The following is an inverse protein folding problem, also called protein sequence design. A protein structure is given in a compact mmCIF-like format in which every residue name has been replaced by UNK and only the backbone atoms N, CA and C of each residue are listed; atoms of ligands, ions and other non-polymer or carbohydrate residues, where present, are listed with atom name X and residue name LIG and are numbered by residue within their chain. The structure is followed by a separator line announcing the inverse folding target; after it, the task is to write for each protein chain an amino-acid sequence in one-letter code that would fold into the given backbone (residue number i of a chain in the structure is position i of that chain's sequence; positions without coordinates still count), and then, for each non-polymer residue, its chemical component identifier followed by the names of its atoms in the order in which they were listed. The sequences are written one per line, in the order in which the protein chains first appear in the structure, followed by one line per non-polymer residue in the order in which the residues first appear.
data_IF_527114388845
#
_entry.id   IF_527114388845
#
_cell.length_a   1.000
_cell.length_b   1.000
_cell.length_c   1.000
_cell.angle_alpha   90.00
_cell.angle_beta   90.00
_cell.angle_gamma   90.00
#
_symmetry.space_group_name_H-M   'P 1'
#
loop_
_entity.id
_entity.type
_entity.pdbx_description
1 polymer ?
#
# COMPACT_ATOMS: atom_id res chain seq x y z
N UNK A 1 78.67 0.54 8.68
CA UNK A 1 77.81 1.04 7.41
C UNK A 1 76.32 -0.06 8.27
N UNK A 2 75.14 0.99 8.24
CA UNK A 2 74.21 0.74 8.77
C UNK A 2 72.85 0.45 7.86
N UNK A 3 72.21 -0.36 7.46
CA UNK A 3 71.46 -0.36 6.14
C UNK A 3 69.66 -0.46 7.00
N UNK A 4 69.34 0.73 6.70
CA UNK A 4 67.94 0.92 6.89
C UNK A 4 66.98 0.21 5.73
N UNK A 5 66.08 -0.65 5.92
CA UNK A 5 65.36 -1.12 5.03
C UNK A 5 63.58 -0.19 4.74
N UNK A 6 62.59 0.02 3.88
CA UNK A 6 61.94 1.09 4.30
C UNK A 6 60.96 0.37 4.86
N UNK A 7 59.69 1.03 5.80
CA UNK A 7 58.78 0.04 6.22
C UNK A 7 57.66 0.57 5.15
N UNK A 8 56.85 -0.79 5.32
CA UNK A 8 55.83 -1.14 4.35
C UNK A 8 54.51 -0.57 4.99
N UNK A 9 53.95 0.67 4.68
CA UNK A 9 52.83 1.12 5.08
C UNK A 9 51.47 0.19 4.56
N UNK A 10 51.09 -0.88 5.52
CA UNK A 10 49.86 -1.56 5.61
C UNK A 10 48.84 -0.59 4.93
N UNK A 11 48.21 -0.10 4.28
CA UNK A 11 47.12 0.82 3.80
C UNK A 11 45.76 -0.19 4.13
N UNK A 12 44.88 -0.69 5.31
CA UNK A 12 43.98 -1.47 5.33
C UNK A 12 42.96 -0.51 4.06
N UNK A 13 42.70 -1.11 3.45
CA UNK A 13 41.77 -0.88 2.26
C UNK A 13 40.50 -1.53 2.23
N UNK A 14 39.72 -0.83 3.05
CA UNK A 14 38.34 -1.58 3.37
C UNK A 14 37.92 -1.93 2.42
N UNK A 15 37.79 -3.17 2.03
CA UNK A 15 37.45 -3.90 1.02
C UNK A 15 35.70 -3.96 1.04
N UNK A 16 34.96 -2.96 0.36
CA UNK A 16 33.53 -3.09 0.21
C UNK A 16 33.17 -3.74 -0.47
N UNK A 17 33.18 -5.07 -0.52
CA UNK A 17 32.18 -6.26 -1.56
C UNK A 17 31.11 -5.46 -2.27
N UNK A 18 31.60 -5.36 -3.41
CA UNK A 18 31.01 -5.05 -4.69
C UNK A 18 29.00 -5.71 -4.87
N UNK A 19 29.24 -6.35 -3.28
CA UNK A 19 27.05 -7.47 -3.69
C UNK A 19 26.90 -6.84 -2.38
N UNK A 20 27.01 -5.59 -1.72
CA UNK A 20 26.21 -5.64 -0.75
C UNK A 20 24.94 -4.10 -1.25
N UNK A 21 25.48 -3.36 -2.18
CA UNK A 21 25.13 -2.25 -2.62
C UNK A 21 23.75 -3.16 -3.91
N UNK A 22 23.87 -3.86 -4.11
CA UNK A 22 22.88 -4.82 -5.54
C UNK A 22 21.57 -5.42 -4.38
N UNK A 23 21.65 -5.37 -3.27
CA UNK A 23 20.71 -5.92 -2.32
C UNK A 23 19.64 -5.55 -1.99
N UNK A 24 19.51 -4.17 -2.38
CA UNK A 24 18.31 -3.12 -1.86
C UNK A 24 17.61 -2.75 -2.81
N UNK A 25 16.98 -4.09 -3.79
CA UNK A 25 16.16 -3.84 -4.73
C UNK A 25 15.00 -3.10 -3.78
N UNK A 26 14.57 -1.88 -4.21
CA UNK A 26 13.12 -1.57 -3.95
C UNK A 26 12.37 -2.53 -4.46
N UNK A 27 11.15 -3.14 -3.76
CA UNK A 27 10.21 -3.58 -4.38
C UNK A 27 9.27 -2.92 -5.00
N UNK A 28 8.74 -3.56 -6.08
CA UNK A 28 7.90 -3.16 -7.15
C UNK A 28 6.23 -2.99 -6.37
N UNK A 29 5.95 -2.72 -5.81
CA UNK A 29 5.23 -2.95 -4.60
C UNK A 29 5.18 -1.55 -4.02
N UNK A 30 3.92 -0.66 -3.73
CA UNK A 30 3.37 0.26 -3.67
C UNK A 30 4.55 0.61 -2.16
N UNK A 31 4.96 2.18 -1.63
CA UNK A 31 6.07 2.30 -0.69
C UNK A 31 7.00 1.54 -0.70
N UNK A 32 7.54 1.00 -1.71
CA UNK A 32 8.95 0.11 -2.42
C UNK A 32 9.15 -0.88 -1.46
N UNK A 33 8.05 -1.17 -0.69
CA UNK A 33 8.16 -2.78 0.59
C UNK A 33 8.02 -3.93 -0.15
N UNK A 34 8.66 -4.70 0.41
CA UNK A 34 8.28 -6.43 0.01
C UNK A 34 6.90 -6.57 0.86
N UNK A 35 6.30 -8.05 -0.09
CA UNK A 35 5.33 -8.23 0.82
C UNK A 35 5.19 -9.62 0.65
N UNK A 36 4.94 -10.32 1.59
CA UNK A 36 4.35 -12.01 0.96
C UNK A 36 3.03 -12.41 1.35
N UNK A 37 2.31 -13.39 0.47
CA UNK A 37 1.02 -14.06 0.77
C UNK A 37 0.89 -14.20 1.88
N UNK A 38 -0.63 -13.94 2.64
CA UNK A 38 -1.04 -13.57 3.68
C UNK A 38 -2.17 -14.97 3.63
N UNK A 39 -1.57 -15.98 4.13
CA UNK A 39 -2.10 -17.27 4.32
C UNK A 39 -3.40 -17.43 5.03
N UNK A 40 -3.48 -16.62 6.22
CA UNK A 40 -4.79 -16.93 6.96
C UNK A 40 -5.03 -15.50 7.45
N UNK A 41 -5.99 -15.34 8.36
CA UNK A 41 -6.30 -14.05 8.88
C UNK A 41 -7.46 -13.40 8.82
N UNK A 42 -8.01 -12.38 9.69
CA UNK A 42 -9.42 -12.14 9.46
C UNK A 42 -9.47 -11.09 8.11
N UNK A 43 -8.15 -10.47 8.19
CA UNK A 43 -8.42 -9.38 7.10
C UNK A 43 -7.96 -10.30 5.60
N UNK A 44 -7.89 -11.63 5.58
CA UNK A 44 -7.82 -12.16 4.61
C UNK A 44 -9.51 -13.13 4.26
N UNK A 45 -9.71 -12.89 5.36
CA UNK A 45 -11.44 -13.82 5.38
C UNK A 45 -12.07 -13.24 4.97
N UNK A 46 -11.72 -11.38 5.36
CA UNK A 46 -12.84 -10.83 4.41
C UNK A 46 -12.99 -10.21 3.11
N UNK A 47 -11.50 -10.33 2.74
CA UNK A 47 -11.24 -10.08 1.54
C UNK A 47 -11.81 -11.07 0.38
N UNK A 48 -11.56 -12.39 0.99
CA UNK A 48 -12.45 -13.40 0.03
C UNK A 48 -13.41 -13.13 0.18
N UNK A 49 -14.62 -12.69 1.05
CA UNK A 49 -15.73 -12.58 1.10
C UNK A 49 -16.45 -11.37 0.15
N UNK A 50 -15.57 -10.10 0.20
CA UNK A 50 -15.58 -9.22 -1.16
C UNK A 50 -15.40 -9.89 -2.27
N UNK A 51 -13.90 -10.96 -2.68
CA UNK A 51 -13.59 -11.25 -4.09
C UNK A 51 -15.33 -12.33 -4.20
N UNK A 52 -15.72 -13.10 -4.05
CA UNK A 52 -17.00 -13.86 -4.28
C UNK A 52 -18.05 -12.92 -4.36
N UNK A 53 -17.99 -11.36 -4.15
CA UNK A 53 -19.29 -10.53 -4.12
C UNK A 53 -18.42 -10.05 -5.75
N UNK A 54 -17.68 -9.90 -5.96
CA UNK A 54 -17.03 -9.03 -7.00
C UNK A 54 -16.91 -9.83 -8.24
N UNK A 55 -16.64 -11.11 -8.49
CA UNK A 55 -17.21 -12.24 -9.54
C UNK A 55 -18.48 -12.55 -9.65
N UNK A 56 -19.53 -11.95 -8.87
CA UNK A 56 -21.18 -12.10 -9.07
C UNK A 56 -21.62 -10.82 -9.71
N UNK A 57 -21.16 -9.81 -9.25
CA UNK A 57 -20.99 -8.03 -9.33
C UNK A 57 -20.38 -7.72 -10.92
N UNK A 58 -18.82 -8.80 -11.12
CA UNK A 58 -18.65 -8.32 -12.60
C UNK A 58 -19.52 -8.88 -13.87
N UNK A 59 -20.18 -10.02 -13.72
CA UNK A 59 -21.41 -10.17 -14.44
C UNK A 59 -22.34 -8.95 -14.72
N UNK A 60 -22.93 -8.91 -13.64
CA UNK A 60 -24.00 -7.86 -13.52
C UNK A 60 -23.50 -6.93 -14.16
N UNK A 61 -22.33 -6.25 -13.91
CA UNK A 61 -21.98 -5.05 -14.37
C UNK A 61 -21.13 -5.29 -16.02
N UNK A 62 -21.26 -5.98 -16.07
CA UNK A 62 -20.99 -6.64 -18.00
C UNK A 62 -22.34 -6.91 -18.94
N UNK A 63 -23.32 -7.28 -17.90
CA UNK A 63 -24.67 -7.54 -18.67
C UNK A 63 -24.97 -5.89 -18.69
N UNK A 64 -25.27 -5.26 -18.02
CA UNK A 64 -24.87 -3.58 -18.18
C UNK A 64 -24.88 -2.56 -18.68
N UNK A 65 -23.07 -3.07 -18.87
CA UNK A 65 -22.20 -2.57 -19.84
C UNK A 65 -22.46 -2.91 -21.06
N UNK A 66 -23.02 -4.05 -21.38
CA UNK A 66 -23.12 -4.47 -23.10
C UNK A 66 -24.66 -3.76 -22.94
N UNK A 67 -25.61 -3.89 -22.59
CA UNK A 67 -27.07 -2.86 -22.53
C UNK A 67 -27.50 -2.12 -21.51
N UNK A 68 -27.39 -0.53 -21.88
CA UNK A 68 -27.93 -0.03 -20.52
C UNK A 68 -29.28 -0.19 -20.24
N UNK A 69 -29.82 0.03 -21.69
CA UNK A 69 -31.59 -0.06 -20.93
C UNK A 69 -32.39 -0.65 -20.90
N UNK A 70 -31.66 -1.96 -20.68
CA UNK A 70 -32.06 -3.47 -19.65
C UNK A 70 -31.35 -3.52 -18.72
N UNK A 71 -30.02 -2.52 -17.88
CA UNK A 71 -29.87 -2.72 -16.75
C UNK A 71 -31.07 -1.99 -15.66
N UNK A 72 -31.22 -3.54 -14.85
CA UNK A 72 -32.34 -3.10 -13.44
C UNK A 72 -31.66 -2.47 -12.53
N UNK A 73 -30.53 -1.97 -12.34
CA UNK A 73 -29.38 -1.88 -11.45
C UNK A 73 -28.82 -0.41 -11.63
N UNK A 74 -29.92 0.21 -10.42
CA UNK A 74 -28.90 1.25 -10.25
C UNK A 74 -28.00 1.99 -10.26
N UNK A 75 -27.32 1.11 -9.18
CA UNK A 75 -25.85 0.91 -8.61
C UNK A 75 -24.89 0.82 -10.01
N UNK A 76 -25.11 -0.40 -10.45
CA UNK A 76 -24.16 -0.20 -11.64
C UNK A 76 -24.81 0.74 -12.66
N UNK A 77 -25.58 0.98 -13.28
CA UNK A 77 -25.30 2.25 -14.05
C UNK A 77 -25.12 3.19 -13.64
N UNK A 78 -24.93 3.79 -12.10
CA UNK A 78 -24.09 5.10 -11.60
C UNK A 78 -22.60 4.40 -11.79
N UNK A 79 -21.97 3.57 -11.42
CA UNK A 79 -20.59 3.06 -11.44
C UNK A 79 -20.34 3.23 -12.63
N UNK A 80 -21.04 2.49 -14.09
CA UNK A 80 -20.73 2.55 -14.97
C UNK A 80 -20.29 3.90 -15.96
N UNK A 81 -21.54 4.56 -15.61
CA UNK A 81 -21.59 6.10 -16.19
C UNK A 81 -20.03 6.54 -14.76
N UNK A 82 -19.77 6.39 -14.21
CA UNK A 82 -18.25 7.20 -14.08
C UNK A 82 -17.15 6.61 -14.04
N UNK A 83 -17.04 5.50 -15.10
CA UNK A 83 -16.47 4.31 -15.76
C UNK A 83 -16.37 5.06 -16.66
N UNK A 84 -17.15 5.33 -17.32
CA UNK A 84 -17.20 5.84 -19.18
C UNK A 84 -16.87 7.07 -18.85
N UNK A 85 -17.28 8.00 -18.51
CA UNK A 85 -16.28 9.67 -17.89
C UNK A 85 -14.52 9.23 -17.80
N UNK A 86 -14.24 8.45 -17.22
CA UNK A 86 -13.05 7.91 -16.81
C UNK A 86 -12.23 7.38 -18.01
N UNK A 87 -13.06 6.22 -19.28
CA UNK A 87 -12.34 5.78 -20.10
C UNK A 87 -12.39 6.50 -21.17
N UNK A 88 -13.09 7.69 -21.11
CA UNK A 88 -12.23 8.83 -21.92
C UNK A 88 -11.69 9.51 -21.93
N UNK A 89 -10.49 9.75 -20.84
CA UNK A 89 -9.50 10.25 -20.33
C UNK A 89 -8.36 9.23 -20.41
N UNK A 90 -6.91 9.53 -19.89
CA UNK A 90 -5.86 8.65 -19.81
C UNK A 90 -5.07 9.08 -18.80
N UNK A 91 -3.95 8.44 -18.57
CA UNK A 91 -3.06 8.38 -17.18
C UNK A 91 -3.52 9.11 -16.37
N UNK A 92 -3.06 10.34 -16.00
CA UNK A 92 -3.61 10.73 -14.72
C UNK A 92 -5.13 11.54 -14.50
N UNK A 93 -5.41 11.60 -15.72
CA UNK A 93 -6.49 12.39 -15.97
C UNK A 93 -7.68 11.04 -15.36
N UNK A 94 -7.15 9.78 -16.15
CA UNK A 94 -8.16 9.04 -15.87
C UNK A 94 -8.30 8.68 -14.59
N UNK A 95 -7.20 8.39 -13.87
CA UNK A 95 -7.13 7.93 -12.05
C UNK A 95 -7.71 9.22 -11.32
N UNK A 96 -7.44 10.30 -12.00
CA UNK A 96 -8.10 11.37 -10.96
C UNK A 96 -9.73 11.46 -11.28
N UNK A 97 -10.23 10.94 -12.41
CA UNK A 97 -11.62 11.36 -12.75
C UNK A 97 -11.99 9.93 -11.58
N UNK A 98 -12.04 9.27 -11.71
CA UNK A 98 -11.74 7.58 -10.67
C UNK A 98 -12.15 8.15 -8.90
N UNK A 99 -10.90 9.08 -8.77
CA UNK A 99 -11.02 9.53 -7.41
C UNK A 99 -12.00 10.02 -6.93
N UNK A 100 -12.18 11.36 -7.74
CA UNK A 100 -12.99 12.39 -7.29
C UNK A 100 -14.03 12.26 -7.83
N UNK A 101 -14.94 11.47 -8.63
CA UNK A 101 -16.20 10.71 -8.89
C UNK A 101 -16.61 9.56 -7.68
N UNK A 102 -15.73 9.24 -7.21
CA UNK A 102 -16.31 7.99 -6.42
C UNK A 102 -16.54 8.59 -4.87
N UNK A 103 -15.13 9.68 -4.53
CA UNK A 103 -15.51 10.55 -3.30
C UNK A 103 -16.53 11.41 -3.39
N UNK A 104 -17.04 11.77 -4.16
CA UNK A 104 -18.34 12.33 -4.44
C UNK A 104 -19.70 11.29 -4.42
N UNK A 105 -19.69 10.51 -4.51
CA UNK A 105 -20.66 9.83 -5.60
C UNK A 105 -20.91 8.85 -3.97
N UNK A 106 -20.12 8.45 -3.01
CA UNK A 106 -20.06 7.80 -1.70
C UNK A 106 -20.41 8.89 -0.74
N UNK A 107 -21.53 8.99 0.05
CA UNK A 107 -21.50 9.32 1.38
C UNK A 107 -20.10 8.62 2.63
N UNK A 108 -19.23 9.51 3.43
CA UNK A 108 -18.60 9.09 4.24
C UNK A 108 -19.16 8.64 5.76
N UNK A 109 -19.53 7.35 5.94
CA UNK A 109 -20.37 6.79 7.21
C UNK A 109 -19.28 5.68 7.46
N UNK A 110 -19.28 5.43 8.95
CA UNK A 110 -18.58 3.91 9.55
C UNK A 110 -19.78 2.90 9.70
N UNK A 111 -19.26 2.00 9.50
CA UNK A 111 -20.09 0.91 9.63
C UNK A 111 -20.60 0.17 10.56
N UNK A 112 -20.32 0.78 11.99
CA UNK A 112 -20.91 0.53 13.23
C UNK A 112 -22.15 1.59 13.12
N UNK A 113 -22.35 2.44 12.51
CA UNK A 113 -23.89 3.43 12.28
C UNK A 113 -24.21 3.61 10.85
N UNK A 114 -23.87 2.69 9.91
CA UNK A 114 -24.63 1.58 8.68
C UNK A 114 -24.96 0.55 8.91
N UNK A 115 -24.79 -0.19 9.34
CA UNK A 115 -24.86 -1.77 9.88
C UNK A 115 -25.01 -2.58 11.14
N UNK A 116 -24.48 -1.02 12.00
CA UNK A 116 -24.49 -1.92 13.33
C UNK A 116 -23.52 -2.94 13.69
N UNK A 117 -22.33 -3.15 13.03
CA UNK A 117 -21.54 -3.97 12.91
C UNK A 117 -20.16 -3.35 12.66
N UNK A 118 -18.99 -3.49 13.37
CA UNK A 118 -17.58 -3.02 13.07
C UNK A 118 -16.83 -3.78 11.71
N UNK A 119 -16.37 -2.44 10.87
CA UNK A 119 -15.61 -3.35 9.70
C UNK A 119 -15.59 -4.09 8.89
N UNK A 120 -17.07 -3.44 8.46
CA UNK A 120 -17.63 -4.61 6.90
C UNK A 120 -17.22 -3.92 5.62
N UNK A 121 -16.38 -5.12 4.94
CA UNK A 121 -16.33 -4.55 3.82
C UNK A 121 -17.32 -4.77 2.82
N UNK A 122 -17.99 -3.86 2.16
CA UNK A 122 -19.16 -3.73 0.99
C UNK A 122 -18.12 -4.17 -0.40
N UNK A 123 -19.21 -4.52 -1.36
CA UNK A 123 -18.55 -4.17 -2.59
C UNK A 123 -19.48 -2.92 -2.91
N UNK A 124 -18.76 -2.89 -4.41
CA UNK A 124 -18.80 -2.06 -5.26
C UNK A 124 -20.30 -1.40 -5.41
N UNK A 125 -21.55 -2.44 -5.84
CA UNK A 125 -22.49 -2.36 -5.97
C UNK A 125 -23.41 -2.10 -4.21
N UNK A 126 -23.14 -2.92 -3.78
CA UNK A 126 -23.44 -2.64 -2.10
C UNK A 126 -23.13 -1.14 -2.26
N UNK A 127 -21.63 -0.63 -1.87
CA UNK A 127 -21.50 0.88 -1.76
C UNK A 127 -22.21 1.31 -2.42
N UNK A 128 -22.66 1.31 -3.45
CA UNK A 128 -23.33 2.47 -4.80
C UNK A 128 -24.53 2.36 -4.12
N UNK A 129 -25.56 1.12 -3.76
CA UNK A 129 -26.76 1.03 -3.30
C UNK A 129 -27.14 1.56 -2.12
N UNK A 130 -26.22 1.21 -0.92
CA UNK A 130 -26.41 2.44 -0.01
C UNK A 130 -26.26 3.82 0.09
N UNK A 131 -25.20 4.30 -1.03
CA UNK A 131 -24.83 5.59 -1.51
C UNK A 131 -24.19 6.17 0.11
N UNK A 132 -23.48 5.08 0.75
CA UNK A 132 -22.22 5.26 1.75
C UNK A 132 -21.32 4.58 2.21
N UNK A 133 -20.38 4.90 3.14
CA UNK A 133 -19.08 3.84 3.08
C UNK A 133 -17.64 4.59 4.50
N UNK A 134 -16.98 3.62 4.31
CA UNK A 134 -15.90 3.91 4.95
C UNK A 134 -14.91 3.53 4.22
N UNK A 135 -13.39 3.80 4.45
CA UNK A 135 -12.44 4.08 3.86
C UNK A 135 -12.02 3.09 2.97
N UNK A 136 -12.54 1.47 3.72
CA UNK A 136 -11.81 0.90 2.77
C UNK A 136 -12.82 0.29 1.58
N UNK A 137 -14.82 0.51 1.77
CA UNK A 137 -15.41 0.59 0.69
C UNK A 137 -14.75 1.41 -0.48
N UNK A 138 -14.95 2.50 0.07
CA UNK A 138 -14.09 3.25 -1.12
C UNK A 138 -13.13 2.78 -2.11
N UNK A 139 -11.93 2.55 -1.30
CA UNK A 139 -10.50 1.62 -1.80
C UNK A 139 -11.00 0.70 -2.48
N UNK A 140 -12.18 -0.26 -2.70
CA UNK A 140 -12.65 -1.34 -3.05
C UNK A 140 -13.53 -1.05 -4.58
N UNK A 141 -14.47 0.30 -3.99
CA UNK A 141 -15.42 0.63 -5.17
C UNK A 141 -14.20 1.36 -6.10
N UNK A 142 -13.22 1.80 -5.96
CA UNK A 142 -12.26 2.26 -6.78
C UNK A 142 -11.21 1.00 -7.32
N UNK A 143 -10.84 0.46 -6.65
CA UNK A 143 -9.88 -0.54 -7.32
C UNK A 143 -10.69 -1.22 -8.97
N UNK A 144 -11.62 -1.97 -7.83
CA UNK A 144 -12.61 -2.27 -9.11
C UNK A 144 -13.21 -1.11 -10.61
N UNK A 145 -13.68 0.00 -10.27
CA UNK A 145 -13.60 1.28 -11.35
C UNK A 145 -12.68 1.79 -11.99
N UNK A 146 -11.19 1.42 -11.33
CA UNK A 146 -10.04 1.50 -12.33
C UNK A 146 -9.88 0.42 -13.38
N UNK A 147 -10.07 -1.02 -12.64
CA UNK A 147 -10.26 -2.06 -13.84
C UNK A 147 -10.85 -1.93 -14.91
N UNK A 148 -12.04 -1.10 -14.66
CA UNK A 148 -13.30 -1.48 -15.41
C UNK A 148 -12.63 -0.38 -16.26
N UNK A 149 -12.18 0.87 -15.98
CA UNK A 149 -11.40 2.12 -16.88
C UNK A 149 -10.06 1.23 -18.21
N UNK A 150 -10.27 0.08 -17.59
CA UNK A 150 -8.91 -0.14 -18.50
C UNK A 150 -7.81 -0.03 -18.47
N UNK A 151 -7.57 0.06 -16.59
CA UNK A 151 -6.05 0.15 -15.80
C UNK A 151 -6.02 -1.28 -15.93
N UNK A 152 -4.32 -1.67 -15.93
CA UNK A 152 -3.92 -2.62 -15.79
C UNK A 152 -4.07 -3.59 -14.34
N UNK A 153 -4.50 -4.65 -14.19
CA UNK A 153 -4.42 -5.29 -12.72
C UNK A 153 -3.80 -5.04 -12.13
N UNK A 154 -2.76 -5.78 -13.03
CA UNK A 154 -0.52 -5.43 -12.40
C UNK A 154 -0.73 -4.00 -12.27
N UNK A 155 -1.00 -3.02 -12.75
CA UNK A 155 -1.02 -1.73 -11.83
C UNK A 155 -2.31 -0.92 -10.68
N UNK A 156 -3.08 -2.20 -10.10
CA UNK A 156 -3.34 -1.68 -9.36
C UNK A 156 -3.60 -2.41 -7.78
N UNK A 157 -3.89 -1.51 -6.75
CA UNK A 157 -3.39 -2.25 -5.63
C UNK A 157 -4.93 -1.76 -4.61
N UNK A 158 -5.17 -2.20 -3.84
CA UNK A 158 -5.49 -1.66 -2.17
C UNK A 158 -4.41 -1.68 -1.13
N UNK A 159 -4.33 -0.74 -0.31
CA UNK A 159 -3.43 -0.72 0.72
C UNK A 159 -3.77 -0.13 1.63
N UNK A 160 -4.08 -1.44 2.99
CA UNK A 160 -4.24 -1.10 4.18
C UNK A 160 -2.90 -0.74 4.85
N UNK A 161 -3.25 0.39 6.06
CA UNK A 161 -2.36 0.90 6.41
C UNK A 161 -2.44 1.73 7.75
N UNK A 162 -1.85 1.76 8.69
CA UNK A 162 -2.04 2.32 10.11
C UNK A 162 -1.74 3.73 9.67
N UNK A 163 -2.68 4.18 10.05
CA UNK A 163 -2.24 6.01 10.22
C UNK A 163 -1.74 6.30 11.92
N UNK A 164 -0.69 6.67 12.01
CA UNK A 164 0.51 6.70 12.94
C UNK A 164 -0.03 7.81 14.06
N UNK A 165 -0.92 9.08 13.74
CA UNK A 165 -1.25 10.36 13.65
C UNK A 165 -2.84 9.94 14.57
N UNK A 166 -3.53 9.54 14.08
CA UNK A 166 -4.53 8.74 14.84
C UNK A 166 -4.75 7.27 14.78
N UNK A 167 -3.92 6.36 14.95
CA UNK A 167 -3.96 5.74 15.51
C UNK A 167 -5.19 4.50 15.24
N UNK A 168 -5.61 4.83 13.70
CA UNK A 168 -6.74 3.92 13.17
C UNK A 168 -6.02 3.37 12.25
N UNK A 169 -6.83 2.35 11.52
CA UNK A 169 -6.53 1.32 10.14
C UNK A 169 -7.15 2.75 9.25
N UNK A 170 -6.85 2.92 7.97
CA UNK A 170 -7.11 3.10 6.93
C UNK A 170 -6.83 2.12 5.80
N UNK A 171 -7.99 2.48 4.51
CA UNK A 171 -7.46 2.27 3.13
C UNK A 171 -7.46 2.80 2.19
N UNK A 172 -6.81 2.45 1.28
CA UNK A 172 -6.72 3.60 0.12
C UNK A 172 -6.48 2.71 -1.48
N UNK A 173 -6.88 2.70 -2.27
CA UNK A 173 -6.89 2.73 -3.91
C UNK A 173 -5.50 2.82 -4.47
N UNK A 174 -4.84 2.10 -5.08
CA UNK A 174 -3.40 3.00 -5.11
C UNK A 174 -3.04 2.36 -7.10
N UNK A 175 -2.80 3.22 -7.58
CA UNK A 175 -2.84 2.75 -9.26
C UNK A 175 -1.14 3.11 -9.18
N UNK A 176 -0.46 2.33 -10.40
CA UNK A 176 0.55 2.71 -11.07
C UNK A 176 0.63 3.40 -12.61
N UNK A 177 1.33 4.26 -12.28
CA UNK A 177 1.44 5.00 -13.74
C UNK A 177 2.71 5.62 -13.64
N UNK A 178 3.31 5.24 -14.86
CA UNK A 178 4.70 5.83 -15.58
C UNK A 178 5.94 5.39 -14.09
N UNK A 179 5.49 3.84 -13.54
CA UNK A 179 6.39 3.73 -12.51
C UNK A 179 6.59 4.15 -11.42
N UNK A 180 5.29 5.08 -11.06
CA UNK A 180 5.35 5.56 -9.88
C UNK A 180 3.76 5.18 -9.21
N UNK A 181 3.90 4.87 -7.84
CA UNK A 181 2.39 4.34 -7.39
C UNK A 181 1.78 6.09 -6.61
N UNK A 182 0.58 5.73 -7.23
CA UNK A 182 -0.97 7.41 -7.05
C UNK A 182 -1.77 6.65 -6.31
N UNK A 183 -1.46 7.09 -4.88
CA UNK A 183 -2.72 6.86 -3.84
C UNK A 183 -4.08 7.62 -4.23
N UNK A 184 -5.12 6.94 -4.02
CA UNK A 184 -6.44 7.44 -4.32
C UNK A 184 -6.98 7.61 -2.96
N UNK A 185 -6.97 7.98 -2.01
CA UNK A 185 -7.96 8.28 -0.80
C UNK A 185 -9.28 8.81 -0.98
N UNK A 186 -9.94 8.45 0.00
CA UNK A 186 -11.22 8.95 0.21
C UNK A 186 -11.03 10.55 0.92
N UNK A 187 -10.11 10.47 1.57
CA UNK A 187 -10.26 11.88 2.54
C UNK A 187 -9.46 12.98 1.82
N UNK A 188 -9.33 12.40 0.51
CA UNK A 188 -8.33 13.69 -0.45
C UNK A 188 -9.09 13.94 -1.99
N UNK A 189 -9.03 14.34 -2.51
CA UNK A 189 -9.67 14.77 -4.26
C UNK A 189 -8.35 15.03 -5.06
N UNK A 190 -7.07 15.26 -4.70
CA UNK A 190 -5.82 15.33 -5.00
C UNK A 190 -5.24 14.05 -5.03
N UNK A 191 -4.84 13.10 -6.14
CA UNK A 191 -3.31 11.93 -5.54
C UNK A 191 -2.63 12.43 -5.15
N UNK A 192 -1.77 11.46 -4.14
CA UNK A 192 -0.65 11.50 -3.44
C UNK A 192 0.03 10.39 -4.54
N UNK A 193 1.51 10.72 -4.63
CA UNK A 193 2.48 9.50 -4.68
C UNK A 193 3.09 9.12 -3.38
N UNK A 194 3.11 7.98 -3.74
CA UNK A 194 3.32 6.85 -2.56
C UNK A 194 4.44 7.31 -1.57
N UNK A 195 5.31 7.64 -2.32
CA UNK A 195 6.93 8.23 -1.86
C UNK A 195 6.63 9.72 -0.82
N UNK A 196 5.62 10.29 -1.00
CA UNK A 196 5.09 11.75 -0.32
C UNK A 196 4.00 11.11 0.82
N UNK A 197 3.11 10.05 0.89
CA UNK A 197 2.57 9.99 1.73
C UNK A 197 3.40 9.46 3.67
N UNK A 198 2.46 10.51 4.20
CA UNK A 198 3.32 10.66 5.38
C UNK A 198 2.45 10.19 6.69
N UNK A 199 2.78 9.81 7.80
CA UNK A 199 2.13 9.41 9.36
C UNK A 199 1.39 8.00 9.05
N UNK A 200 1.62 7.37 7.64
CA UNK A 200 1.22 5.78 7.90
C UNK A 200 2.42 5.28 7.66
N UNK A 201 1.93 3.79 8.15
CA UNK A 201 2.77 2.35 8.02
C UNK A 201 1.80 1.26 7.74
N UNK A 202 2.35 1.11 6.26
CA UNK A 202 1.72 0.13 5.28
C UNK A 202 1.31 -1.41 6.13
N UNK A 203 0.27 -1.88 6.12
CA UNK A 203 0.24 -3.00 6.64
C UNK A 203 0.25 -4.38 5.74
N UNK A 204 -0.92 -4.33 4.95
CA UNK A 204 -1.40 -5.25 3.75
C UNK A 204 -1.54 -4.39 2.96
N UNK A 205 -1.09 -5.42 1.58
CA UNK A 205 -1.41 -4.91 0.14
C UNK A 205 -2.56 -5.96 -0.71
N UNK A 206 -3.61 -5.46 -1.23
CA UNK A 206 -4.13 -6.93 -2.00
C UNK A 206 -4.19 -6.31 -3.35
N UNK A 207 -4.12 -7.29 -4.54
CA UNK A 207 -4.12 -7.15 -5.75
C UNK A 207 -5.07 -7.91 -6.31
N UNK A 208 -4.92 -8.80 -8.14
CA UNK A 208 -5.39 -9.40 -8.75
C UNK A 208 -5.48 -11.02 -7.65
N UNK A 209 -4.43 -11.22 -7.28
CA UNK A 209 -4.27 -12.44 -6.65
C UNK A 209 -4.57 -12.83 -5.21
N UNK A 210 -4.78 -11.54 -4.55
CA UNK A 210 -5.19 -11.89 -3.26
C UNK A 210 -4.54 -11.23 -2.39
N UNK A 211 -4.67 -11.16 -0.76
CA UNK A 211 -4.15 -10.07 0.15
C UNK A 211 -2.23 -10.86 0.58
N UNK A 212 -1.73 -9.77 0.55
CA UNK A 212 -0.11 -9.98 0.67
C UNK A 212 -0.33 -8.80 2.39
N UNK A 213 0.81 -9.36 3.29
CA UNK A 213 1.44 -8.64 4.28
C UNK A 213 2.60 -8.37 3.82
N UNK A 214 3.04 -6.75 4.22
CA UNK A 214 4.43 -6.14 4.06
C UNK A 214 5.38 -6.52 5.58
N UNK A 215 6.64 -6.79 4.60
CA UNK A 215 7.43 -7.00 5.61
C UNK A 215 7.63 -6.00 6.66
N UNK A 216 8.14 -5.85 7.74
CA UNK A 216 8.35 -4.98 9.16
C UNK A 216 9.77 -4.39 8.17
N UNK A 217 9.91 -3.00 8.96
CA UNK A 217 10.95 -2.38 8.02
C UNK A 217 12.20 -2.96 8.81
N UNK A 218 13.25 -3.64 8.41
CA UNK A 218 13.91 -4.23 8.97
C UNK A 218 15.13 -3.24 10.20
N UNK A 219 15.01 -3.88 11.73
CA UNK A 219 15.95 -3.38 12.39
C UNK A 219 16.89 -2.54 11.92
N UNK A 220 17.84 -2.87 11.39
CA UNK A 220 18.71 -2.32 10.85
C UNK A 220 18.92 -0.93 10.39
N UNK A 221 17.44 -0.05 9.61
CA UNK A 221 16.99 1.26 9.30
C UNK A 221 16.68 1.54 10.69
N UNK A 222 16.40 1.29 11.74
CA UNK A 222 16.27 2.41 12.88
C UNK A 222 17.92 2.52 13.88
N UNK A 223 18.70 2.28 13.58
CA UNK A 223 20.05 2.05 14.09
C UNK A 223 20.33 3.51 13.98
N UNK A 224 20.46 4.46 15.07
CA UNK A 224 20.49 6.03 15.43
C UNK A 224 21.68 6.28 14.49
N UNK A 225 22.17 6.66 13.30
CA UNK A 225 23.25 7.44 12.64
C UNK A 225 24.30 8.06 14.21
N UNK A 226 24.84 7.68 14.93
CA UNK A 226 25.68 8.37 15.70
C UNK A 226 25.59 8.34 17.22
N UNK A 227 25.74 6.70 17.42
CA UNK A 227 26.40 6.17 18.71
C UNK A 227 27.80 5.60 18.35
N UNK A 228 29.05 6.52 19.13
CA UNK A 228 30.35 5.82 18.94
C UNK A 228 30.46 4.45 19.82
N UNK A 229 31.14 3.33 19.52
CA UNK A 229 31.31 2.37 20.60
C UNK A 229 31.89 3.05 21.65
N UNK A 230 31.17 2.39 22.97
CA UNK A 230 31.99 2.74 24.35
C UNK A 230 33.41 2.54 24.35
N UNK A 231 34.29 3.23 24.44
CA UNK A 231 35.74 3.23 24.48
C UNK A 231 35.68 2.11 25.71
N UNK A 232 36.35 0.93 25.82
CA UNK A 232 37.00 0.05 26.71
C UNK A 232 37.90 1.00 27.63
N UNK A 233 37.55 1.06 28.56
CA UNK A 233 38.54 1.57 29.97
C UNK A 233 38.80 0.58 30.52
N UNK A 234 40.38 0.76 30.26
CA UNK A 234 41.67 0.17 31.00
C UNK A 234 41.26 -0.32 32.30
N UNK A 235 41.10 -1.65 33.16
CA UNK A 235 40.77 -1.12 34.07
C UNK A 235 42.14 -1.16 35.25
N UNK A 236 43.03 -0.71 35.79
CA UNK A 236 44.54 -0.76 36.32
C UNK A 236 44.52 -2.07 37.32
N UNK A 237 45.65 -2.35 36.65
CA UNK A 237 46.40 -3.46 37.39
C UNK A 237 46.02 -3.58 38.85
N UNK A 238 45.70 -4.65 39.71
CA UNK A 238 45.72 -4.44 40.97
C UNK A 238 47.25 -5.21 41.32
N UNK A 239 48.30 -5.04 41.79
CA UNK A 239 49.17 -5.46 42.71
C UNK A 239 48.96 -6.32 43.83
N UNK A 240 49.07 -7.44 43.79
CA UNK A 240 49.62 -7.82 44.89
C UNK A 240 50.30 -7.87 45.54
N UNK A 241 50.48 -7.40 46.48
CA UNK A 241 51.52 -7.03 47.59
C UNK A 241 52.04 -8.36 48.17
N UNK A 242 52.70 -9.39 48.65
CA UNK A 242 52.99 -10.17 49.65
C UNK A 242 53.59 -9.86 50.76
N UNK A 243 52.80 -10.11 52.03
CA UNK A 243 53.83 -9.95 53.74
C UNK A 243 53.02 -11.02 54.25
#
# INVERSE_FOLDING_TARGET
MAWFGPAADLAAGTLMTPGAAGLIRKSAEPFGLSAWDLSFGAVRDKWIGVERKLDDERVQLALCDGDRDRCVSPAALHLLAIVDDARAREGRARLGEINRAINLAIRPMSDLTQWGEIDVWSSPLETFASGAGDCEDYAIAKFEALRLAGVSPDDLRIVIMRDTFHGEDHAVAAARLDGHWLTLDNRRMAMVEDANVRNYRPLFVIDQHGIMQYADTPLLARLPVGEAPPTLTEQPALIASAN
#
